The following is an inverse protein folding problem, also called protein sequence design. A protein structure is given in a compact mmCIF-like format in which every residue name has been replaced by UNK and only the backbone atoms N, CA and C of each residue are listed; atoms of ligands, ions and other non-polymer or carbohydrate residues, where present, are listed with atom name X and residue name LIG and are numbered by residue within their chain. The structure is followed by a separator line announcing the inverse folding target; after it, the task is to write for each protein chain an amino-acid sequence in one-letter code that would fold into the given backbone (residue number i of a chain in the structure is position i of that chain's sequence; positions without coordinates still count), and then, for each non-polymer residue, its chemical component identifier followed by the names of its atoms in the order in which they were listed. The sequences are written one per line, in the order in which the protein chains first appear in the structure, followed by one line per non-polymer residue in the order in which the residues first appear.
data_IF_023873925926
#
_entry.id   IF_023873925926
#
_cell.length_a   1.000
_cell.length_b   1.000
_cell.length_c   1.000
_cell.angle_alpha   90.00
_cell.angle_beta   90.00
_cell.angle_gamma   90.00
#
_symmetry.space_group_name_H-M   'P 1'
#
loop_
_entity.id
_entity.type
_entity.pdbx_description
1 polymer ?
#
# COMPACT_ATOMS: atom_id res chain seq x y z
N UNK A 1 21.57 12.07 -46.40
CA UNK A 1 21.56 11.18 -45.83
C UNK A 1 21.87 12.05 -43.98
N UNK A 2 20.44 12.32 -43.28
CA UNK A 2 20.37 13.24 -42.22
C UNK A 2 21.03 12.24 -40.75
N UNK A 3 21.75 12.96 -40.18
CA UNK A 3 22.22 11.92 -38.48
C UNK A 3 20.57 12.51 -37.97
N UNK A 4 20.40 11.27 -37.30
CA UNK A 4 18.89 11.42 -36.39
C UNK A 4 19.13 11.78 -34.87
N UNK A 5 19.91 12.82 -34.71
CA UNK A 5 19.90 13.40 -33.27
C UNK A 5 18.90 13.72 -32.69
N UNK A 6 18.24 12.73 -31.91
CA UNK A 6 17.05 12.84 -30.75
C UNK A 6 16.13 11.63 -30.13
N UNK A 7 17.65 11.05 -29.16
CA UNK A 7 17.76 10.56 -27.93
C UNK A 7 18.65 10.91 -26.82
N UNK A 8 18.52 11.70 -26.49
CA UNK A 8 19.51 12.49 -25.49
C UNK A 8 19.06 13.60 -24.87
N UNK A 9 18.31 13.85 -23.34
CA UNK A 9 17.84 14.64 -22.74
C UNK A 9 16.38 15.37 -23.07
N UNK A 10 15.46 14.99 -22.30
CA UNK A 10 14.78 15.46 -21.76
C UNK A 10 14.36 14.81 -20.73
N UNK A 11 15.79 14.41 -19.71
CA UNK A 11 15.03 13.84 -17.94
C UNK A 11 15.41 14.80 -17.11
N UNK A 12 14.47 16.41 -17.51
CA UNK A 12 13.96 16.96 -16.79
C UNK A 12 12.87 17.94 -17.14
N UNK A 13 11.66 18.37 -16.12
CA UNK A 13 10.87 19.00 -15.63
C UNK A 13 9.64 18.75 -16.13
N UNK A 14 8.62 18.85 -15.10
CA UNK A 14 7.55 19.63 -14.63
C UNK A 14 6.55 18.70 -15.12
N UNK A 15 5.25 18.07 -14.13
CA UNK A 15 3.97 18.77 -14.12
C UNK A 15 3.69 18.12 -12.93
N UNK A 16 4.17 19.13 -11.16
CA UNK A 16 3.29 19.71 -10.41
C UNK A 16 2.18 19.91 -10.44
N UNK A 17 1.28 19.59 -10.12
CA UNK A 17 -0.14 19.96 -10.15
C UNK A 17 -0.99 18.62 -9.47
N UNK A 18 -1.30 19.08 -8.03
CA UNK A 18 -2.68 18.79 -7.55
C UNK A 18 -1.90 17.12 -6.94
N UNK A 19 -2.54 17.33 -5.56
CA UNK A 19 -3.16 17.80 -4.49
C UNK A 19 -2.18 18.24 -3.26
N UNK A 20 -2.57 19.22 -2.29
CA UNK A 20 -2.82 19.16 -0.78
C UNK A 20 -1.55 19.82 -0.29
N UNK A 21 -1.20 21.30 -0.34
CA UNK A 21 -1.34 22.03 0.58
C UNK A 21 -1.16 21.62 1.81
N UNK A 22 0.30 21.95 2.52
CA UNK A 22 0.73 22.07 4.06
C UNK A 22 -0.62 23.01 4.50
N UNK A 23 -1.67 21.96 5.18
CA UNK A 23 -3.07 22.22 6.12
C UNK A 23 -2.08 22.17 7.37
N UNK A 24 -1.62 22.43 8.07
CA UNK A 24 -1.37 22.43 10.12
C UNK A 24 -3.17 22.80 9.97
N UNK A 25 -3.33 21.56 10.47
CA UNK A 25 -5.17 21.47 10.42
C UNK A 25 -5.85 20.81 9.90
N UNK A 26 -5.02 19.33 9.73
CA UNK A 26 -5.75 18.07 9.55
C UNK A 26 -5.73 17.10 10.85
N UNK A 27 -6.92 17.63 11.70
CA UNK A 27 -7.34 16.62 13.00
C UNK A 27 -7.12 15.18 12.38
N UNK A 28 -6.10 14.22 13.45
CA UNK A 28 -6.73 13.21 13.95
C UNK A 28 -6.69 11.89 13.01
N UNK A 29 -7.07 12.20 11.75
CA UNK A 29 -7.63 11.36 10.86
C UNK A 29 -6.56 10.87 10.05
N UNK A 30 -5.21 11.77 9.83
CA UNK A 30 -4.28 11.08 9.05
C UNK A 30 -3.19 10.29 9.82
N UNK A 31 -3.39 10.57 10.78
CA UNK A 31 -2.51 9.99 11.90
C UNK A 31 -2.94 8.12 11.86
N UNK A 32 -4.09 8.29 11.73
CA UNK A 32 -4.77 6.83 12.32
C UNK A 32 -4.82 6.17 10.98
N UNK A 33 -5.03 6.84 9.92
CA UNK A 33 -5.20 6.06 8.44
C UNK A 33 -3.55 5.42 8.28
N UNK A 34 -2.61 6.17 8.75
CA UNK A 34 -0.90 5.85 8.77
C UNK A 34 -0.64 4.57 9.78
N UNK A 35 -0.89 5.12 11.06
CA UNK A 35 -0.85 3.98 12.00
C UNK A 35 -2.14 2.40 11.33
N UNK A 36 -2.87 2.49 10.54
CA UNK A 36 -3.51 1.57 10.03
C UNK A 36 -2.86 1.00 9.22
N UNK A 37 -2.26 1.40 8.07
CA UNK A 37 -1.65 0.84 7.26
C UNK A 37 -0.23 0.35 7.84
N UNK A 38 0.16 0.94 8.31
CA UNK A 38 1.82 0.24 9.10
C UNK A 38 1.07 -1.13 9.94
N UNK A 39 -0.20 -1.04 10.69
CA UNK A 39 -0.59 -2.10 11.21
C UNK A 39 -1.13 -3.55 10.24
N UNK A 40 -1.05 -3.20 9.40
CA UNK A 40 -2.00 -4.27 7.82
C UNK A 40 -0.49 -4.78 7.72
N UNK A 41 0.90 -3.57 7.25
CA UNK A 41 1.70 -4.04 6.71
C UNK A 41 2.51 -4.99 7.76
N UNK A 42 2.35 -4.96 8.74
CA UNK A 42 2.86 -5.50 9.99
C UNK A 42 2.65 -7.32 9.82
N UNK A 43 1.13 -7.34 9.83
CA UNK A 43 0.32 -8.32 10.00
C UNK A 43 0.44 -9.17 8.33
N UNK A 44 0.84 -8.67 7.37
CA UNK A 44 0.99 -9.11 6.07
C UNK A 44 2.40 -9.53 6.44
N UNK A 45 3.52 -9.22 6.76
CA UNK A 45 4.74 -9.64 6.70
C UNK A 45 4.93 -10.77 7.88
N UNK A 46 4.08 -10.76 8.88
CA UNK A 46 3.96 -11.96 10.20
C UNK A 46 3.11 -13.45 9.03
N UNK A 47 2.24 -12.71 8.44
CA UNK A 47 1.84 -14.39 6.98
C UNK A 47 2.86 -14.56 6.33
N UNK A 48 3.90 -13.42 5.79
CA UNK A 48 4.75 -13.86 5.16
C UNK A 48 5.98 -14.74 5.90
N UNK A 49 6.06 -14.63 6.85
CA UNK A 49 6.93 -15.16 7.98
C UNK A 49 6.44 -16.92 8.59
N UNK A 50 4.69 -16.52 9.20
CA UNK A 50 4.16 -17.70 8.99
C UNK A 50 4.57 -18.93 7.73
N UNK A 51 3.72 -18.24 6.52
CA UNK A 51 3.80 -18.69 5.32
C UNK A 51 5.25 -19.56 4.66
N UNK A 52 6.04 -19.63 5.10
CA UNK A 52 7.76 -19.33 5.06
C UNK A 52 7.94 -21.07 5.85
N UNK A 53 6.85 -21.53 6.63
CA UNK A 53 7.08 -22.11 7.90
C UNK A 53 6.29 -23.56 7.93
N UNK A 54 5.04 -23.02 6.66
CA UNK A 54 4.01 -23.73 6.80
C UNK A 54 4.17 -24.58 5.30
N UNK A 55 3.39 -25.53 5.07
CA UNK A 55 3.61 -25.95 3.83
C UNK A 55 1.71 -26.71 3.75
N UNK A 56 1.54 -26.62 2.02
CA UNK A 56 0.09 -27.42 1.71
C UNK A 56 -0.97 -26.17 1.37
N UNK A 57 -2.06 -26.38 1.99
CA UNK A 57 -3.15 -25.56 2.07
C UNK A 57 -2.80 -24.50 2.84
N UNK A 58 -2.35 -24.88 4.00
CA UNK A 58 -1.92 -23.59 5.04
C UNK A 58 -1.23 -22.43 4.27
N UNK A 59 -0.36 -22.95 3.94
CA UNK A 59 0.74 -22.05 3.32
C UNK A 59 -0.11 -20.96 2.38
N UNK A 60 -0.65 -21.21 1.37
CA UNK A 60 -1.93 -20.92 0.08
C UNK A 60 -2.56 -20.04 0.93
N UNK A 61 -3.63 -20.01 2.19
CA UNK A 61 -3.98 -19.54 3.05
C UNK A 61 -3.48 -18.38 3.62
N UNK A 62 -2.64 -18.37 3.83
CA UNK A 62 -1.77 -17.36 4.53
C UNK A 62 -1.54 -16.40 3.63
N UNK A 63 -0.90 -16.83 2.56
CA UNK A 63 -0.38 -16.11 1.14
C UNK A 63 -1.78 -15.26 0.86
N UNK A 64 -2.26 -15.87 0.77
CA UNK A 64 -4.20 -14.94 0.09
C UNK A 64 -4.52 -13.85 1.41
N UNK A 65 -4.62 -14.27 2.81
CA UNK A 65 -4.61 -13.89 3.36
C UNK A 65 -3.28 -11.94 3.08
N UNK A 66 -2.26 -12.46 3.43
CA UNK A 66 -1.32 -11.49 2.46
C UNK A 66 -1.60 -10.75 1.89
N UNK A 67 -2.04 -11.33 0.30
CA UNK A 67 -2.34 -10.80 -0.94
C UNK A 67 -4.06 -9.91 -0.56
N UNK A 68 -4.53 -9.71 0.07
CA UNK A 68 -5.94 -9.42 0.79
C UNK A 68 -5.89 -8.14 1.68
N UNK A 69 -4.43 -8.33 2.96
CA UNK A 69 -4.16 -7.06 3.16
C UNK A 69 -3.45 -6.18 2.23
N UNK A 70 -2.15 -6.73 0.99
CA UNK A 70 -1.63 -5.79 0.42
C UNK A 70 -2.57 -4.99 -0.73
N UNK A 71 -3.93 -5.17 -0.98
CA UNK A 71 -5.00 -5.02 -1.87
C UNK A 71 -5.51 -4.02 -0.92
N UNK A 72 -5.58 -4.44 0.67
CA UNK A 72 -6.54 -3.19 1.41
C UNK A 72 -5.50 -2.00 1.81
N UNK A 73 -4.41 -1.97 2.10
CA UNK A 73 -3.25 -1.26 1.84
C UNK A 73 -3.15 -0.24 0.58
N UNK A 74 -3.03 -0.97 -0.39
CA UNK A 74 -3.11 -0.34 -2.05
C UNK A 74 -4.29 0.82 -1.69
N UNK A 75 -5.57 -0.19 -1.66
CA UNK A 75 -6.55 0.70 -1.93
C UNK A 75 -6.83 2.41 -0.87
N UNK A 76 -6.14 1.79 0.65
CA UNK A 76 -6.39 3.19 1.50
C UNK A 76 -5.25 4.24 1.33
N UNK A 77 -4.37 3.84 0.35
CA UNK A 77 -3.02 4.50 0.38
C UNK A 77 -3.68 5.32 -0.71
N UNK A 78 -4.05 4.78 -1.92
CA UNK A 78 -4.99 5.27 -2.89
C UNK A 78 -6.36 6.83 -2.49
N UNK A 79 -6.42 6.66 -1.24
CA UNK A 79 -7.56 7.68 -0.59
C UNK A 79 -8.79 6.97 -0.26
N UNK A 80 -9.07 5.56 -0.68
CA UNK A 80 -9.96 4.91 -1.12
C UNK A 80 -10.71 4.20 0.36
N UNK A 81 -11.57 4.33 0.43
CA UNK A 81 -12.67 3.39 1.81
C UNK A 81 -12.65 2.03 1.73
N UNK A 82 -12.14 1.69 2.62
CA UNK A 82 -11.77 0.22 2.88
C UNK A 82 -12.95 -0.01 4.39
N UNK A 83 -13.23 -1.29 4.46
CA UNK A 83 -13.79 -1.72 5.20
C UNK A 83 -13.74 -1.77 6.39
N UNK A 84 -13.70 -1.49 7.32
CA UNK A 84 -13.24 -1.76 8.94
C UNK A 84 -13.50 -2.97 9.42
N UNK A 85 -14.43 -3.63 9.38
CA UNK A 85 -15.22 -5.03 9.42
C UNK A 85 -14.21 -6.26 8.66
N UNK A 86 -13.76 -5.54 7.48
CA UNK A 86 -13.02 -6.49 6.45
C UNK A 86 -11.42 -6.27 6.95
N UNK A 87 -10.81 -5.46 7.50
CA UNK A 87 -9.47 -5.26 8.03
C UNK A 87 -9.43 -5.91 9.51
N UNK A 88 -10.16 -5.83 10.50
CA UNK A 88 -10.54 -6.37 12.03
C UNK A 88 -10.18 -7.82 11.48
N UNK A 89 -11.20 -8.43 10.90
CA UNK A 89 -11.13 -10.34 10.40
C UNK A 89 -9.64 -10.53 9.71
N UNK A 90 -9.20 -9.45 9.51
CA UNK A 90 -7.68 -10.20 8.70
C UNK A 90 -6.77 -9.73 9.90
N UNK A 91 -7.02 -8.70 10.94
CA UNK A 91 -6.10 -8.41 11.90
C UNK A 91 -6.25 -9.63 13.15
N UNK A 92 -7.48 -10.48 12.95
CA UNK A 92 -7.87 -11.24 14.09
C UNK A 92 -8.16 -10.58 15.90
N UNK A 93 -9.07 -9.03 15.05
CA UNK A 93 -9.45 -8.19 16.29
C UNK A 93 -10.77 -8.70 16.28
#
# INVERSE_FOLDING_TARGET
MKPSSAFTAILTGVLITGFGTLALGAGDSSGERRARIETMERQAQEFAGAARNMKGAHQQELLRKRARLESLIERLQAGGRVDPDEVDALLGK
#
